data_IF_384960886936
#
_entry.id   IF_384960886936
#
_cell.length_a   1.000
_cell.length_b   1.000
_cell.length_c   1.000
_cell.angle_alpha   90.00
_cell.angle_beta   90.00
_cell.angle_gamma   90.00
#
_symmetry.space_group_name_H-M   'P 1'
#
loop_
_entity.id
_entity.type
_entity.pdbx_description
1 polymer ?
#
# COMPACT_ATOMS: atom_id res chain seq x y z
N UNK A 1 -21.67 -5.16 -17.02
CA UNK A 1 -22.05 -4.50 -16.32
C UNK A 1 -21.22 -3.40 -15.75
N UNK A 2 -20.29 -3.43 -14.64
CA UNK A 2 -19.03 -2.90 -14.59
C UNK A 2 -18.15 -2.93 -15.44
N UNK A 3 -17.50 -3.81 -16.30
CA UNK A 3 -16.33 -3.21 -17.51
C UNK A 3 -17.00 -2.87 -18.68
N UNK A 4 -18.32 -2.62 -18.91
CA UNK A 4 -19.17 -1.46 -19.84
C UNK A 4 -18.59 -0.25 -19.26
N UNK A 5 -19.00 -0.11 -17.57
CA UNK A 5 -18.81 1.18 -17.37
C UNK A 5 -17.23 1.89 -16.87
N UNK A 6 -16.48 1.28 -16.63
CA UNK A 6 -15.34 0.81 -16.94
C UNK A 6 -14.55 1.71 -17.94
N UNK A 7 -14.99 0.81 -19.31
CA UNK A 7 -14.99 1.68 -20.52
C UNK A 7 -15.28 2.79 -20.94
N UNK A 8 -16.69 2.62 -20.68
CA UNK A 8 -17.24 4.27 -20.60
C UNK A 8 -16.29 5.17 -20.22
N UNK A 9 -16.57 4.99 -18.76
CA UNK A 9 -15.52 6.16 -18.43
C UNK A 9 -14.13 6.39 -18.81
N UNK A 10 -13.43 5.08 -19.18
CA UNK A 10 -11.88 5.32 -19.79
C UNK A 10 -11.91 6.10 -20.89
N UNK A 11 -13.50 6.04 -21.83
CA UNK A 11 -13.61 6.60 -23.18
C UNK A 11 -13.43 8.15 -22.71
N UNK A 12 -14.29 8.67 -21.65
CA UNK A 12 -14.97 10.26 -21.21
C UNK A 12 -13.12 10.82 -20.69
N UNK A 13 -12.26 10.32 -19.99
CA UNK A 13 -10.92 10.42 -19.74
C UNK A 13 -9.58 10.85 -20.92
N UNK A 14 -9.85 10.16 -22.10
CA UNK A 14 -9.52 10.27 -23.70
C UNK A 14 -9.17 12.03 -23.62
N UNK A 15 -8.15 12.75 -23.07
CA UNK A 15 -7.71 14.11 -23.26
C UNK A 15 -8.71 15.07 -22.11
N UNK A 16 -8.83 16.11 -22.75
CA UNK A 16 -9.58 17.33 -21.68
C UNK A 16 -10.84 16.63 -21.95
N UNK A 17 -11.22 16.56 -20.23
CA UNK A 17 -12.72 16.54 -19.68
C UNK A 17 -13.18 17.53 -19.48
N UNK A 18 -14.28 17.92 -20.39
CA UNK A 18 -15.41 19.18 -20.39
C UNK A 18 -16.12 18.74 -19.52
N UNK A 19 -17.35 19.79 -18.94
CA UNK A 19 -18.38 19.64 -18.42
C UNK A 19 -19.18 18.64 -18.80
N UNK A 20 -19.66 18.55 -19.93
CA UNK A 20 -20.53 17.65 -20.27
C UNK A 20 -20.04 15.94 -19.55
N UNK A 21 -18.74 15.65 -20.30
CA UNK A 21 -17.99 13.89 -19.76
C UNK A 21 -18.35 14.01 -18.99
N UNK A 22 -17.96 14.93 -17.94
CA UNK A 22 -17.63 14.89 -16.17
C UNK A 22 -19.58 15.14 -15.83
N UNK A 23 -20.15 15.35 -16.18
CA UNK A 23 -22.03 14.75 -15.76
C UNK A 23 -22.35 13.36 -16.50
N UNK A 24 -21.54 13.08 -17.68
CA UNK A 24 -21.53 11.55 -17.71
C UNK A 24 -21.32 10.73 -16.52
N UNK A 25 -20.28 10.87 -16.52
CA UNK A 25 -18.89 10.21 -15.27
C UNK A 25 -19.75 9.97 -14.14
N UNK A 26 -20.61 11.41 -13.82
CA UNK A 26 -20.77 11.32 -12.39
C UNK A 26 -22.39 10.52 -12.46
N UNK A 27 -23.29 10.54 -13.69
CA UNK A 27 -23.87 9.75 -14.01
C UNK A 27 -24.13 8.08 -14.16
N UNK A 28 -22.90 7.79 -14.59
CA UNK A 28 -22.26 6.66 -14.35
C UNK A 28 -21.96 6.33 -13.15
N UNK A 29 -21.08 7.03 -12.15
CA UNK A 29 -21.01 6.38 -11.20
C UNK A 29 -22.15 6.82 -9.72
N UNK A 30 -23.06 7.56 -10.11
CA UNK A 30 -24.32 7.85 -9.44
C UNK A 30 -25.27 7.03 -9.32
N UNK A 31 -25.23 5.85 -10.69
CA UNK A 31 -26.13 5.04 -11.05
C UNK A 31 -25.43 3.82 -10.81
N UNK A 32 -24.89 3.40 -9.79
CA UNK A 32 -24.46 1.95 -9.66
C UNK A 32 -24.24 2.14 -7.92
N UNK A 33 -24.40 1.46 -7.10
CA UNK A 33 -25.01 1.01 -5.73
C UNK A 33 -24.44 0.02 -5.48
N UNK A 34 -23.95 -0.22 -3.99
CA UNK A 34 -23.29 -0.63 -2.89
C UNK A 34 -22.25 -1.92 -3.30
N UNK A 35 -22.21 -2.97 -3.42
CA UNK A 35 -20.84 -3.73 -3.75
C UNK A 35 -20.84 -3.64 -5.37
N UNK A 36 -21.54 -3.37 -5.85
CA UNK A 36 -21.17 -3.21 -7.66
C UNK A 36 -20.19 -1.69 -7.56
N UNK A 37 -20.79 -0.62 -6.67
CA UNK A 37 -19.74 0.83 -6.69
C UNK A 37 -18.93 0.38 -6.65
N UNK A 38 -18.48 -0.72 -5.34
CA UNK A 38 -17.11 -0.91 -5.13
C UNK A 38 -16.35 -1.58 -5.63
N UNK A 39 -17.26 -2.52 -6.59
CA UNK A 39 -16.29 -3.22 -7.46
C UNK A 39 -15.47 -2.30 -9.43
N UNK A 40 -16.29 -1.32 -9.27
CA UNK A 40 -16.40 -0.27 -10.66
C UNK A 40 -15.17 0.59 -9.79
N UNK A 41 -15.21 0.82 -8.94
CA UNK A 41 -14.07 2.02 -8.00
C UNK A 41 -12.69 0.98 -8.56
N UNK A 42 -12.51 -0.09 -7.86
CA UNK A 42 -11.42 -0.62 -7.97
C UNK A 42 -11.27 -1.32 -9.24
N UNK A 43 -11.84 -1.30 -10.12
CA UNK A 43 -11.95 -1.89 -11.79
C UNK A 43 -11.06 -0.27 -12.19
N UNK A 44 -11.64 0.99 -12.16
CA UNK A 44 -11.22 2.32 -12.73
C UNK A 44 -9.45 2.62 -11.75
N UNK A 45 -9.44 1.98 -10.35
CA UNK A 45 -8.32 2.59 -9.72
C UNK A 45 -7.04 1.43 -10.69
N UNK A 46 -7.42 0.47 -11.01
CA UNK A 46 -6.44 -0.45 -11.37
C UNK A 46 -5.54 -0.46 -12.85
N UNK A 47 -6.17 0.94 -13.40
CA UNK A 47 -5.79 1.16 -14.69
C UNK A 47 -4.22 1.45 -14.67
N UNK A 48 -3.47 1.08 -15.15
CA UNK A 48 -1.98 1.38 -15.41
C UNK A 48 -0.88 2.29 -16.26
N UNK A 49 -1.75 3.41 -16.63
CA UNK A 49 -1.97 4.81 -16.46
C UNK A 49 -1.80 5.73 -15.61
N UNK A 50 -2.43 7.08 -15.88
CA UNK A 50 -1.97 8.17 -14.83
C UNK A 50 -3.42 8.03 -15.03
N UNK A 51 -4.82 7.63 -15.57
CA UNK A 51 -5.88 8.03 -15.28
C UNK A 51 -6.64 6.96 -14.50
N UNK A 52 -6.27 7.01 -13.18
CA UNK A 52 -6.66 6.15 -11.93
C UNK A 52 -7.92 7.12 -11.66
N UNK A 53 -8.65 6.51 -10.43
CA UNK A 53 -9.87 6.97 -10.03
C UNK A 53 -9.17 7.97 -9.22
N UNK A 54 -8.09 8.41 -8.84
CA UNK A 54 -8.18 9.52 -7.84
C UNK A 54 -7.45 10.75 -8.93
N UNK A 55 -7.39 10.50 -9.98
CA UNK A 55 -6.76 11.63 -11.33
C UNK A 55 -8.49 11.93 -11.61
N UNK A 56 -9.24 10.58 -11.83
CA UNK A 56 -10.55 11.09 -12.40
C UNK A 56 -11.20 12.00 -11.00
N UNK A 57 -11.32 11.55 -10.35
CA UNK A 57 -11.90 12.46 -9.28
C UNK A 57 -11.75 14.03 -8.57
N UNK A 58 -10.38 13.98 -8.96
CA UNK A 58 -9.21 15.13 -8.25
C UNK A 58 -8.74 15.97 -9.40
N UNK A 59 -8.16 15.45 -10.24
CA UNK A 59 -7.84 16.12 -11.43
C UNK A 59 -8.90 16.10 -12.53
N UNK A 60 -9.42 15.65 -13.35
CA UNK A 60 -10.20 15.02 -14.65
C UNK A 60 -11.45 16.12 -14.22
N UNK A 61 -12.07 16.29 -12.64
CA UNK A 61 -13.46 16.76 -12.88
C UNK A 61 -12.83 17.57 -11.86
N UNK A 62 -12.67 19.24 -12.57
CA UNK A 62 -13.29 20.59 -12.69
C UNK A 62 -14.21 20.98 -11.83
N UNK A 63 -15.43 20.49 -12.22
CA UNK A 63 -16.27 21.18 -11.27
C UNK A 63 -16.65 20.45 -9.82
N UNK A 64 -17.02 21.39 -9.12
CA UNK A 64 -16.54 21.04 -7.33
C UNK A 64 -18.06 20.61 -7.32
N UNK A 65 -18.89 20.98 -7.71
CA UNK A 65 -20.40 21.13 -7.80
C UNK A 65 -20.48 19.24 -7.99
N UNK A 66 -19.66 18.93 -9.16
CA UNK A 66 -20.06 17.62 -9.92
C UNK A 66 -19.15 16.41 -8.82
N UNK A 67 -18.02 16.92 -8.29
CA UNK A 67 -17.29 16.10 -6.97
C UNK A 67 -17.69 15.73 -6.17
N UNK A 68 -18.02 17.00 -5.87
CA UNK A 68 -19.31 16.90 -4.50
C UNK A 68 -20.08 15.94 -5.11
N UNK A 69 -21.11 15.76 -5.49
CA UNK A 69 -21.73 14.65 -5.97
C UNK A 69 -21.21 13.60 -6.29
N UNK A 70 -20.53 13.08 -6.26
CA UNK A 70 -19.34 11.85 -6.42
C UNK A 70 -19.24 11.21 -5.54
N UNK A 71 -18.55 12.17 -4.61
CA UNK A 71 -17.79 11.57 -3.55
C UNK A 71 -19.43 11.31 -2.18
N UNK A 72 -20.21 12.15 -1.97
CA UNK A 72 -21.67 12.14 -1.29
C UNK A 72 -21.82 10.48 -1.48
N UNK A 73 -22.51 10.25 -3.11
CA UNK A 73 -22.79 9.50 -3.29
C UNK A 73 -21.70 8.10 -2.72
N UNK A 74 -20.32 8.42 -3.27
CA UNK A 74 -19.21 6.97 -2.63
C UNK A 74 -19.73 6.78 -1.12
N UNK A 75 -19.64 7.71 -0.29
CA UNK A 75 -20.31 7.69 1.14
C UNK A 75 -21.31 7.21 1.53
N UNK A 76 -22.09 7.53 0.91
CA UNK A 76 -23.46 7.15 0.99
C UNK A 76 -23.66 5.28 0.89
N UNK A 77 -23.33 4.95 -0.50
CA UNK A 77 -23.45 3.59 -0.36
C UNK A 77 -22.45 2.77 0.06
N UNK A 78 -21.24 3.41 0.68
CA UNK A 78 -20.34 2.76 1.43
C UNK A 78 -20.77 2.16 2.77
N UNK A 79 -21.51 3.21 3.45
CA UNK A 79 -22.17 3.47 5.07
C UNK A 79 -22.64 1.78 4.98
N UNK A 80 -23.42 1.49 4.56
CA UNK A 80 -23.97 0.17 4.62
C UNK A 80 -23.40 -1.17 4.75
N UNK A 81 -22.09 -1.05 3.98
CA UNK A 81 -21.04 -2.46 3.66
C UNK A 81 -19.89 -2.03 4.91
N UNK A 82 -20.10 -1.21 5.82
CA UNK A 82 -18.90 -1.25 6.79
C UNK A 82 -17.93 -1.42 6.29
N UNK A 83 -16.50 -2.66 7.09
CA UNK A 83 -15.45 -2.30 6.32
C UNK A 83 -14.89 -3.56 5.80
N UNK A 84 -14.70 -3.62 4.48
CA UNK A 84 -14.51 -4.97 3.38
C UNK A 84 -13.13 -5.21 3.49
N UNK A 85 -12.04 -4.92 3.83
CA UNK A 85 -10.69 -4.87 3.94
C UNK A 85 -10.20 -3.54 4.09
N UNK A 86 -8.41 -3.80 3.31
CA UNK A 86 -7.74 -2.75 4.06
C UNK A 86 -7.46 -2.40 2.50
N UNK A 87 -6.95 -0.94 2.31
CA UNK A 87 -5.73 -0.32 1.32
C UNK A 87 -4.67 -0.30 1.58
N UNK A 88 -3.65 -0.46 0.90
CA UNK A 88 -1.92 -0.98 1.36
C UNK A 88 -1.05 0.12 0.88
N UNK A 89 -0.89 1.01 1.37
CA UNK A 89 0.03 2.46 1.24
C UNK A 89 1.63 1.81 1.98
N UNK A 90 2.06 1.84 0.68
CA UNK A 90 3.81 2.15 1.15
C UNK A 90 4.56 2.62 0.33
N UNK A 91 5.25 3.06 1.14
CA UNK A 91 6.71 3.76 0.55
C UNK A 91 7.70 2.81 -0.24
N UNK A 92 8.57 2.99 -0.43
CA UNK A 92 9.56 2.40 -1.78
C UNK A 92 11.30 2.79 -1.16
N UNK A 93 11.54 3.95 -0.69
CA UNK A 93 13.02 3.70 -0.38
C UNK A 93 13.42 3.38 0.42
N UNK A 94 14.37 2.93 1.25
CA UNK A 94 14.55 1.78 2.31
C UNK A 94 13.55 1.54 3.13
N UNK A 95 12.04 1.26 2.49
CA UNK A 95 11.04 0.32 2.93
C UNK A 95 11.04 -1.07 2.23
N UNK A 96 10.99 -0.72 0.85
CA UNK A 96 11.06 -2.10 -0.14
C UNK A 96 12.59 -1.92 -0.98
N UNK A 97 13.34 -1.21 -1.23
CA UNK A 97 14.13 -0.75 -1.93
C UNK A 97 15.50 -0.36 -0.64
N UNK A 98 16.55 -1.31 -0.28
CA UNK A 98 18.04 -0.41 0.57
C UNK A 98 18.43 0.84 -0.52
N UNK A 99 17.98 2.22 -0.02
CA UNK A 99 18.78 3.20 -1.08
C UNK A 99 19.46 3.72 -0.30
N UNK A 100 19.38 3.97 1.24
CA UNK A 100 19.84 5.31 2.33
C UNK A 100 20.34 5.22 3.40
N UNK A 101 19.02 4.64 3.95
CA UNK A 101 19.31 4.76 4.99
C UNK A 101 19.38 2.85 5.63
N UNK A 102 18.83 2.30 5.11
CA UNK A 102 18.91 0.94 5.06
C UNK A 102 19.76 0.49 4.88
N UNK A 103 21.05 -0.45 5.80
CA UNK A 103 22.01 -1.07 5.62
C UNK A 103 22.71 -2.25 5.64
N UNK A 104 21.41 -2.86 6.01
CA UNK A 104 21.68 -4.24 6.31
C UNK A 104 21.73 -4.86 5.32
N UNK A 105 21.02 -4.58 3.83
CA UNK A 105 20.99 -5.45 3.18
C UNK A 105 22.26 -4.40 2.00
N UNK A 106 22.95 -4.92 0.93
CA UNK A 106 23.82 -4.30 0.18
C UNK A 106 22.75 -3.40 -0.72
N UNK A 107 22.88 -2.36 -0.87
CA UNK A 107 22.08 -1.10 -1.74
C UNK A 107 21.94 -1.30 -2.88
N UNK A 108 20.84 -0.88 -3.09
CA UNK A 108 20.57 -1.38 -4.93
C UNK A 108 19.05 -2.18 -5.26
N UNK A 109 19.12 -2.49 -6.20
CA UNK A 109 17.35 -2.59 -6.72
C UNK A 109 16.91 -4.04 -6.20
N UNK A 110 17.44 -4.46 -5.04
CA UNK A 110 16.65 -5.89 -4.71
C UNK A 110 15.89 -5.36 -3.69
N UNK A 111 14.95 -6.17 -3.45
CA UNK A 111 14.18 -5.63 -2.76
C UNK A 111 14.78 -6.37 -1.21
N UNK A 112 14.49 -5.33 -0.10
CA UNK A 112 14.35 -6.16 1.47
C UNK A 112 13.64 -7.62 1.48
N UNK A 113 14.18 -8.63 1.61
CA UNK A 113 13.56 -10.00 1.70
C UNK A 113 12.23 -9.79 2.66
N UNK A 114 11.44 -10.52 1.99
CA UNK A 114 10.17 -10.61 2.86
C UNK A 114 9.10 -9.04 2.36
N UNK A 115 9.66 -8.06 2.13
CA UNK A 115 8.91 -6.50 1.86
C UNK A 115 7.89 -6.98 0.92
N UNK A 116 8.02 -7.76 -0.43
CA UNK A 116 7.17 -7.20 -1.25
C UNK A 116 5.90 -8.61 -0.89
N UNK A 117 6.14 -9.87 -0.16
CA UNK A 117 5.29 -10.82 0.43
C UNK A 117 4.57 -10.12 1.30
N UNK A 118 5.16 -9.56 2.11
CA UNK A 118 4.30 -8.87 3.32
C UNK A 118 3.50 -7.91 2.83
N UNK A 119 3.57 -6.61 1.53
CA UNK A 119 2.95 -6.26 1.35
C UNK A 119 1.57 -7.16 0.58
N UNK A 120 1.45 -8.06 -0.03
CA UNK A 120 0.65 -9.28 -1.21
C UNK A 120 0.03 -9.80 0.12
N UNK A 121 0.54 -9.92 1.15
CA UNK A 121 -0.10 -10.50 2.44
C UNK A 121 -1.24 -9.65 2.80
N UNK A 122 -1.37 -8.78 3.18
CA UNK A 122 -1.72 -7.22 3.37
C UNK A 122 -2.86 -7.43 2.90
N UNK A 123 -2.82 -7.25 1.30
CA UNK A 123 -3.92 -7.32 0.36
C UNK A 123 -4.94 -8.37 -0.27
N UNK A 124 -4.11 -9.57 0.32
CA UNK A 124 -4.90 -10.63 0.57
C UNK A 124 -5.51 -10.54 1.82
N UNK A 125 -5.05 -9.73 2.87
CA UNK A 125 -5.87 -9.71 4.16
C UNK A 125 -6.28 -11.16 4.84
N UNK A 126 -6.81 -10.92 5.93
CA UNK A 126 -7.21 -12.06 6.96
C UNK A 126 -8.04 -13.45 6.86
N UNK A 127 -8.38 -13.21 5.29
CA UNK A 127 -9.32 -14.53 5.02
C UNK A 127 -9.12 -14.66 3.52
N UNK A 128 -9.57 -16.07 3.33
CA UNK A 128 -9.07 -16.89 2.62
C UNK A 128 -9.53 -16.31 0.89
N UNK A 129 -10.34 -15.68 1.00
CA UNK A 129 -11.12 -15.13 -0.01
C UNK A 129 -11.56 -13.53 0.29
N UNK A 130 -10.46 -12.92 -0.17
CA UNK A 130 -10.59 -11.35 -0.03
C UNK A 130 -11.54 -10.48 -1.09
N UNK A 131 -11.98 -9.40 -0.07
CA UNK A 131 -13.08 -8.79 -1.51
C UNK A 131 -13.15 -8.29 -2.53
N UNK A 132 -11.49 -8.07 -2.09
CA UNK A 132 -10.18 -7.49 -4.13
C UNK A 132 -9.30 -7.58 -3.38
N UNK A 133 -8.64 -7.59 -4.63
CA UNK A 133 -6.90 -8.08 -4.89
C UNK A 133 -6.19 -7.36 -5.63
N UNK A 134 -5.20 -6.54 -5.25
CA UNK A 134 -4.53 -5.47 -6.11
C UNK A 134 -4.90 -4.34 -5.93
N UNK A 135 -5.27 -3.84 -4.43
CA UNK A 135 -5.27 -2.42 -4.28
C UNK A 135 -4.02 -2.22 -3.62
N UNK A 136 -2.82 -2.60 -3.38
CA UNK A 136 -1.35 -1.89 -3.40
C UNK A 136 -1.43 -0.81 -4.20
N UNK A 137 -0.94 0.79 -3.22
CA UNK A 137 -0.33 1.85 -3.65
C UNK A 137 0.87 2.04 -3.39
N UNK A 138 1.89 2.71 -4.20
CA UNK A 138 3.16 3.06 -3.58
C UNK A 138 3.05 4.39 -3.46
N UNK A 139 4.11 5.33 -1.87
CA UNK A 139 3.48 6.37 -2.12
C UNK A 139 5.25 6.48 -2.69
N UNK A 140 5.89 7.20 -2.83
CA UNK A 140 7.21 7.62 -3.33
C UNK A 140 7.41 9.26 -3.55
N UNK A 141 8.61 9.95 -2.62
CA UNK A 141 8.96 10.99 -2.99
C UNK A 141 10.36 10.96 -4.57
N UNK A 142 10.49 9.83 -4.54
CA UNK A 142 11.36 10.08 -5.93
C UNK A 142 10.92 9.11 -6.72
N UNK A 143 9.68 9.16 -7.42
CA UNK A 143 8.92 8.21 -8.74
C UNK A 143 10.02 8.06 -9.46
N UNK A 144 10.97 8.91 -10.24
CA UNK A 144 11.36 8.67 -11.48
C UNK A 144 12.77 7.64 -11.24
N UNK A 145 13.27 7.01 -9.94
CA UNK A 145 14.10 6.27 -9.28
C UNK A 145 13.46 5.44 -9.20
N UNK A 146 12.04 4.91 -8.08
CA UNK A 146 11.49 4.48 -8.09
C UNK A 146 10.78 3.68 -9.30
N UNK A 147 10.27 3.85 -10.23
CA UNK A 147 10.31 3.37 -11.48
C UNK A 147 11.09 2.74 -12.41
N UNK A 148 12.25 3.12 -12.51
CA UNK A 148 13.32 3.19 -13.03
C UNK A 148 13.94 1.62 -12.06
N UNK A 149 13.90 1.43 -10.89
CA UNK A 149 13.95 0.14 -9.82
C UNK A 149 12.68 -1.34 -10.22
N UNK A 150 11.71 -0.56 -10.33
CA UNK A 150 10.27 -1.03 -10.55
C UNK A 150 10.35 -1.65 -12.26
N UNK A 151 10.61 -1.20 -13.27
CA UNK A 151 10.98 -1.31 -14.73
C UNK A 151 12.24 -2.37 -14.68
N UNK A 152 13.24 -1.38 -13.87
CA UNK A 152 14.63 -2.62 -14.08
C UNK A 152 14.51 -3.90 -13.71
N UNK A 153 14.42 -4.27 -12.21
CA UNK A 153 13.89 -5.08 -11.94
C UNK A 153 12.56 -6.02 -11.78
N UNK A 154 11.46 -5.54 -11.93
CA UNK A 154 10.45 -6.32 -11.39
C UNK A 154 9.29 -6.20 -11.79
N UNK A 155 9.09 -6.47 -13.46
CA UNK A 155 7.65 -7.22 -14.42
C UNK A 155 8.36 -8.39 -13.91
N UNK A 156 9.81 -9.16 -14.36
CA UNK A 156 10.10 -10.42 -14.14
C UNK A 156 10.12 -11.71 -12.89
N UNK A 157 10.64 -10.34 -12.11
CA UNK A 157 11.12 -10.49 -10.64
C UNK A 157 9.49 -10.70 -9.45
N UNK A 158 9.10 -9.56 -9.93
CA UNK A 158 7.56 -9.64 -9.19
C UNK A 158 7.00 -11.01 -9.71
N UNK A 159 6.82 -11.16 -10.80
CA UNK A 159 6.00 -12.18 -11.55
C UNK A 159 6.30 -13.98 -10.57
N UNK A 160 7.43 -13.98 -10.84
CA UNK A 160 8.51 -15.34 -10.66
C UNK A 160 8.20 -15.19 -9.58
N UNK A 161 8.27 -14.12 -8.28
CA UNK A 161 8.04 -14.36 -7.14
C UNK A 161 6.74 -14.39 -6.58
N UNK A 162 5.53 -14.56 -7.36
CA UNK A 162 4.52 -15.03 -7.39
C UNK A 162 3.23 -13.62 -6.42
N UNK A 163 4.15 -12.80 -6.48
CA UNK A 163 3.75 -11.68 -6.26
C UNK A 163 2.63 -11.03 -7.67
N UNK A 164 1.89 -11.25 -8.46
CA UNK A 164 1.57 -11.04 -9.40
C UNK A 164 0.23 -12.06 -9.89
N UNK A 165 -0.57 -11.17 -9.21
CA UNK A 165 -1.98 -10.41 -9.94
C UNK A 165 -1.00 -8.70 -10.39
N UNK A 166 -1.76 -8.61 -11.83
CA UNK A 166 -1.09 -7.49 -12.34
C UNK A 166 -1.71 -6.15 -11.70
N UNK A 167 -1.17 -6.39 -10.30
CA UNK A 167 -2.03 -4.96 -9.21
C UNK A 167 -1.07 -4.24 -8.85
N UNK A 168 0.47 -5.32 -8.42
CA UNK A 168 1.17 -4.50 -7.67
C UNK A 168 1.83 -3.78 -8.57
N UNK A 169 2.16 -4.15 -9.65
CA UNK A 169 3.23 -3.82 -11.17
C UNK A 169 2.45 -2.47 -11.56
N UNK A 170 0.83 -2.23 -11.27
CA UNK A 170 0.14 -1.61 -12.62
C UNK A 170 -0.84 -0.44 -11.15
N UNK A 171 -1.00 -0.70 -10.14
CA UNK A 171 -1.25 0.03 -9.10
C UNK A 171 -1.20 1.33 -9.54
N UNK A 172 -1.47 2.75 -10.45
CA UNK A 172 -0.64 3.75 -10.44
C UNK A 172 -1.09 4.21 -9.64
N UNK A 173 0.29 4.99 -9.13
CA UNK A 173 0.02 6.90 -8.47
C UNK A 173 2.28 7.24 -8.56
N UNK A 174 2.28 6.88 -9.95
CA UNK A 174 3.39 7.41 -10.04
C UNK A 174 3.71 9.29 -10.29
N UNK A 175 2.24 9.54 -9.89
CA UNK A 175 1.95 10.86 -10.13
C UNK A 175 1.44 11.51 -9.05
N UNK A 176 1.89 11.52 -8.04
CA UNK A 176 1.62 11.63 -6.22
C UNK A 176 2.17 13.45 -6.92
N UNK A 177 1.28 14.03 -7.47
CA UNK A 177 1.78 15.56 -7.24
C UNK A 177 1.38 15.84 -5.88
N UNK A 178 2.98 16.24 -5.13
CA UNK A 178 2.70 17.17 -4.41
C UNK A 178 4.09 17.82 -4.29
N UNK A 179 4.14 18.59 -5.33
CA UNK A 179 5.04 19.89 -5.17
C UNK A 179 4.89 20.76 -3.80
N UNK A 180 5.16 20.05 -2.50
CA UNK A 180 5.36 21.18 -1.00
C UNK A 180 4.99 20.34 0.35
N UNK A 181 5.75 20.25 0.81
CA UNK A 181 5.97 19.74 2.52
C UNK A 181 5.87 18.13 2.22
N UNK A 182 6.63 17.17 2.72
CA UNK A 182 6.68 16.15 2.15
C UNK A 182 5.47 15.45 3.24
N UNK A 183 5.43 16.07 4.40
CA UNK A 183 3.96 15.22 5.45
C UNK A 183 3.02 16.01 4.90
N UNK A 184 2.71 17.04 4.61
CA UNK A 184 1.36 17.15 3.96
C UNK A 184 0.71 16.77 3.01
N UNK A 185 1.50 16.58 1.79
CA UNK A 185 1.13 15.51 1.26
C UNK A 185 0.90 14.62 1.28
N UNK A 186 1.72 13.47 2.18
CA UNK A 186 1.47 12.24 2.34
C UNK A 186 -0.14 11.98 2.87
N UNK A 187 -0.26 13.02 3.79
CA UNK A 187 -1.35 13.15 4.17
C UNK A 187 -2.66 13.52 3.59
N UNK A 188 -2.48 14.71 2.95
CA UNK A 188 -3.47 14.84 1.31
C UNK A 188 -4.01 14.09 0.60
N UNK A 189 -3.00 12.85 0.31
CA UNK A 189 -3.20 11.64 -0.23
C UNK A 189 -4.01 11.26 -0.05
N UNK A 190 -4.08 10.80 1.79
CA UNK A 190 -4.79 9.78 2.59
C UNK A 190 -6.19 10.30 2.51
N UNK A 191 -6.12 11.48 2.89
CA UNK A 191 -7.62 12.04 2.79
C UNK A 191 -8.27 11.91 1.15
N UNK A 192 -8.02 11.90 0.26
CA UNK A 192 -8.53 11.35 -1.42
C UNK A 192 -8.79 10.44 -0.95
N UNK A 193 -7.83 9.28 -0.50
CA UNK A 193 -7.97 8.19 -0.80
C UNK A 193 -9.31 7.68 0.00
N UNK A 194 -9.45 7.80 1.28
CA UNK A 194 -10.56 7.37 2.49
C UNK A 194 -11.71 8.44 1.88
N UNK A 195 -11.80 9.75 0.98
CA UNK A 195 -13.10 9.76 0.03
C UNK A 195 -13.51 8.99 -0.87
N UNK A 196 -12.66 8.04 -1.11
CA UNK A 196 -12.91 7.26 -3.09
C UNK A 196 -13.34 6.23 -2.13
N UNK A 197 -12.86 5.55 -1.02
CA UNK A 197 -12.27 3.90 -0.59
C UNK A 197 -13.20 3.75 0.57
N UNK A 198 -14.04 4.85 1.13
CA UNK A 198 -15.06 4.89 2.85
C UNK A 198 -14.98 3.66 3.58
N UNK A 199 -15.40 2.18 2.55
CA UNK A 199 -15.73 1.03 2.95
C UNK A 199 -14.73 0.10 3.24
N UNK A 200 -13.16 1.06 3.14
CA UNK A 200 -11.94 0.12 3.29
C UNK A 200 -11.10 1.01 4.56
N UNK A 201 -10.70 0.38 5.44
CA UNK A 201 -9.57 0.75 6.41
C UNK A 201 -8.12 0.94 5.13
N UNK A 202 -7.05 1.70 5.89
CA UNK A 202 -6.15 2.44 5.12
C UNK A 202 -4.60 1.57 6.00
N UNK A 203 -3.68 0.66 5.50
CA UNK A 203 -2.78 0.36 6.26
C UNK A 203 -1.57 0.75 5.20
N UNK A 204 -0.56 1.88 6.17
CA UNK A 204 0.56 2.30 5.86
C UNK A 204 1.78 1.58 6.20
N UNK A 205 2.52 1.10 5.16
CA UNK A 205 4.08 0.41 4.87
C UNK A 205 5.43 1.98 4.86
N UNK A 206 6.18 2.07 5.79
CA UNK A 206 7.44 2.83 5.60
C UNK A 206 8.52 2.77 6.21
N UNK A 207 9.26 3.79 6.56
CA UNK A 207 11.18 3.28 6.59
C UNK A 207 10.86 4.37 8.46
N UNK A 208 11.67 3.84 9.00
CA UNK A 208 12.28 5.16 10.27
C UNK A 208 13.06 6.23 10.11
N UNK A 209 13.98 6.24 8.54
CA UNK A 209 14.58 7.14 7.83
C UNK A 209 14.21 8.25 7.31
N UNK A 210 13.07 8.22 6.93
CA UNK A 210 12.59 9.24 6.03
C UNK A 210 11.10 10.03 6.25
N UNK A 211 10.65 10.32 7.83
CA UNK A 211 10.03 11.39 8.18
C UNK A 211 8.33 10.04 8.45
N UNK A 212 8.64 9.01 7.60
CA UNK A 212 6.76 8.08 7.70
C UNK A 212 6.31 7.37 8.87
N UNK A 213 7.38 8.17 10.13
CA UNK A 213 7.27 7.53 11.64
C UNK A 213 6.62 8.88 12.11
N UNK A 214 6.32 9.85 11.45
CA UNK A 214 5.79 11.34 12.25
C UNK A 214 4.37 11.54 11.12
N UNK A 215 4.75 10.99 9.72
CA UNK A 215 3.64 10.98 9.00
C UNK A 215 2.55 9.96 9.67
N UNK A 216 3.16 8.95 10.24
CA UNK A 216 2.20 7.61 10.42
C UNK A 216 1.61 8.18 11.57
N UNK A 217 2.19 8.62 12.77
CA UNK A 217 1.23 9.32 13.97
C UNK A 217 0.37 10.15 13.61
N UNK A 218 0.52 11.33 12.35
CA UNK A 218 -0.30 12.10 12.35
C UNK A 218 -1.66 11.53 11.32
N UNK A 219 -1.45 10.39 10.64
CA UNK A 219 -2.31 9.83 10.00
C UNK A 219 -3.53 8.79 11.18
N UNK A 220 -2.71 8.19 12.18
CA UNK A 220 -3.38 7.82 13.50
C UNK A 220 -4.14 8.68 13.77
N UNK A 221 -3.66 9.47 14.02
CA UNK A 221 -4.39 10.80 15.01
C UNK A 221 -5.58 11.61 14.51
N UNK A 222 -5.54 11.77 13.20
CA UNK A 222 -6.60 12.15 12.34
C UNK A 222 -7.60 11.38 12.18
N UNK A 223 -7.34 9.83 11.44
CA UNK A 223 -8.57 9.08 11.22
C UNK A 223 -8.04 7.64 11.96
N UNK A 224 -7.80 7.71 13.13
CA UNK A 224 -7.92 6.78 14.24
C UNK A 224 -8.87 5.28 14.00
N UNK A 225 -10.03 5.45 13.18
CA UNK A 225 -11.33 4.44 12.34
C UNK A 225 -10.88 3.84 11.37
N UNK A 226 -9.89 4.71 10.75
CA UNK A 226 -9.73 4.56 9.11
C UNK A 226 -8.37 3.70 8.70
N UNK A 227 -7.41 4.36 9.62
CA UNK A 227 -6.37 3.35 9.55
C UNK A 227 -5.86 2.47 10.76
N UNK A 228 -6.35 1.64 10.29
CA UNK A 228 -6.08 0.20 11.79
C UNK A 228 -4.81 0.30 12.10
N UNK A 229 -3.85 0.82 11.65
CA UNK A 229 -2.55 0.09 11.73
C UNK A 229 -1.23 0.91 11.01
N UNK A 230 0.25 0.72 11.06
CA UNK A 230 1.12 1.25 10.25
C UNK A 230 2.53 0.26 10.99
N UNK A 231 3.23 0.27 9.75
CA UNK A 231 3.99 -0.61 9.69
C UNK A 231 4.86 0.02 9.33
N UNK A 232 6.63 0.48 10.01
CA UNK A 232 7.48 1.14 9.87
C UNK A 232 8.85 -0.22 9.72
N UNK A 233 9.42 0.07 8.64
CA UNK A 233 10.56 -0.96 8.86
C UNK A 233 12.05 -0.12 9.34
N UNK A 234 12.05 -0.40 10.35
CA UNK A 234 13.03 0.21 11.34
C UNK A 234 14.41 0.16 10.57
N UNK A 235 14.78 1.11 10.00
CA UNK A 235 16.46 1.16 9.41
C UNK A 235 17.50 2.26 10.67
N UNK A 236 16.91 2.23 11.38
CA UNK A 236 17.68 3.84 12.18
C UNK A 236 18.17 3.26 13.73
N UNK A 237 17.81 1.75 14.33
CA UNK A 237 17.64 1.30 15.78
C UNK A 237 17.12 2.28 16.65
N UNK A 238 15.86 1.68 16.67
CA UNK A 238 14.92 3.00 17.79
C UNK A 238 14.74 2.17 18.67
N UNK A 239 15.13 2.89 19.61
CA UNK A 239 15.20 2.37 21.03
C UNK A 239 13.64 1.94 21.50
N UNK A 240 14.17 0.44 22.22
CA UNK A 240 12.75 -0.05 22.97
C UNK A 240 11.71 0.41 23.71
N UNK A 241 11.68 1.53 24.60
CA UNK A 241 10.74 2.70 25.02
C UNK A 241 10.34 3.53 24.22
N UNK A 242 10.90 3.90 22.87
CA UNK A 242 10.11 4.91 21.63
C UNK A 242 9.18 3.37 20.93
N UNK A 243 9.70 2.74 21.01
CA UNK A 243 8.93 1.43 19.80
C UNK A 243 7.49 1.34 20.57
N UNK A 244 8.06 1.43 22.36
CA UNK A 244 6.85 0.85 22.96
C UNK A 244 5.56 2.22 23.07
N UNK A 245 6.17 3.54 22.90
CA UNK A 245 5.24 4.93 22.65
C UNK A 245 4.87 4.45 20.92
N UNK A 246 5.34 4.65 20.47
CA UNK A 246 4.75 4.02 18.61
C UNK A 246 3.78 3.19 18.74
N UNK A 247 4.13 1.94 19.16
CA UNK A 247 3.37 1.33 19.66
C UNK A 247 2.21 1.06 19.93
N UNK A 248 1.96 1.80 21.22
CA UNK A 248 0.64 2.35 22.08
C UNK A 248 -0.42 3.15 20.69
N UNK A 249 -0.02 3.75 19.61
CA UNK A 249 -0.31 4.98 18.67
C UNK A 249 -0.95 4.06 18.08
N UNK A 250 -0.48 2.72 17.85
CA UNK A 250 -0.51 2.35 16.22
C UNK A 250 0.10 2.30 15.08
N UNK A 251 1.72 2.60 15.70
CA UNK A 251 2.43 2.90 15.09
C UNK A 251 3.51 1.73 15.31
N UNK A 252 3.37 0.32 14.60
CA UNK A 252 4.44 -0.72 14.76
C UNK A 252 6.10 -0.53 14.13
N UNK A 253 7.08 -0.27 15.03
CA UNK A 253 8.62 -0.62 14.18
C UNK A 253 8.80 -1.91 13.93
N UNK A 254 9.45 -2.50 13.20
CA UNK A 254 9.75 -4.27 12.80
C UNK A 254 10.97 -3.71 12.63
N UNK A 255 11.98 -5.06 12.17
CA UNK A 255 12.92 -5.19 12.05
C UNK A 255 13.03 -5.81 10.68
N UNK A 256 12.21 -6.85 10.34
CA UNK A 256 12.15 -7.55 9.05
C UNK A 256 10.59 -8.02 8.97
N UNK A 257 10.18 -8.31 7.92
CA UNK A 257 9.23 -8.39 7.09
C UNK A 257 8.53 -9.55 8.10
N UNK A 258 9.06 -10.72 8.21
CA UNK A 258 8.54 -11.42 9.03
C UNK A 258 8.21 -11.08 10.05
N UNK A 259 9.04 -10.42 10.83
CA UNK A 259 8.16 -9.95 12.29
C UNK A 259 6.88 -8.72 11.89
N UNK A 260 7.00 -8.42 11.20
CA UNK A 260 5.88 -7.79 10.37
C UNK A 260 4.62 -8.55 10.13
N UNK A 261 5.07 -9.48 9.14
CA UNK A 261 3.79 -10.03 9.12
C UNK A 261 2.83 -10.97 10.54
N UNK A 262 3.80 -11.29 11.30
CA UNK A 262 3.66 -12.19 12.81
C UNK A 262 3.12 -11.02 13.20
N UNK A 263 3.44 -9.78 13.35
CA UNK A 263 2.64 -8.34 13.99
C UNK A 263 0.99 -8.11 13.22
N UNK A 264 0.92 -8.17 12.35
CA UNK A 264 -0.06 -8.36 11.38
C UNK A 264 -1.25 -9.13 11.32
N UNK A 265 -0.48 -10.17 12.05
CA UNK A 265 -1.54 -11.57 11.94
C UNK A 265 -1.89 -11.39 13.69
N UNK A 266 -1.29 -11.33 14.44
CA UNK A 266 -2.01 -10.62 15.89
C UNK A 266 -2.86 -9.66 16.14
N UNK A 267 -2.78 -8.71 14.95
CA UNK A 267 -3.65 -7.40 14.86
C UNK A 267 -5.09 -8.05 14.17
N UNK A 268 -4.83 -9.47 13.77
CA UNK A 268 -6.32 -9.52 12.63
C UNK A 268 -5.73 -9.17 11.27
N UNK A 269 -4.74 -8.35 10.60
CA UNK A 269 -4.70 -7.93 9.31
C UNK A 269 -4.03 -8.95 8.18
N UNK A 270 -3.89 -9.81 8.70
CA UNK A 270 -3.12 -10.89 7.71
C UNK A 270 -3.07 -12.74 8.42
N UNK A 271 -3.90 -13.20 7.45
CA UNK A 271 -3.68 -14.86 7.92
C UNK A 271 -2.68 -15.65 8.12
N UNK A 272 -2.65 -16.69 8.71
CA UNK A 272 -1.40 -17.49 9.22
C UNK A 272 -0.93 -18.48 8.35
N UNK A 273 -2.05 -18.45 7.15
CA UNK A 273 -1.51 -18.98 5.71
C UNK A 273 -0.51 -17.81 5.61
N UNK A 274 -1.11 -16.71 5.02
CA UNK A 274 0.06 -15.53 4.26
C UNK A 274 1.31 -15.56 5.23
N UNK A 275 1.43 -15.65 6.92
CA UNK A 275 2.49 -15.88 7.29
C UNK A 275 3.45 -16.83 7.16
N UNK A 276 2.91 -17.91 7.02
CA UNK A 276 3.91 -19.14 5.88
C UNK A 276 4.47 -18.82 4.91
N UNK A 277 3.77 -18.43 3.66
CA UNK A 277 4.14 -17.45 2.64
C UNK A 277 5.53 -16.61 2.93
N UNK A 278 4.83 -15.41 3.52
CA UNK A 278 6.01 -14.28 3.98
C UNK A 278 7.34 -15.41 4.49
N UNK A 279 7.05 -16.11 5.16
CA UNK A 279 8.32 -16.67 6.31
C UNK A 279 9.41 -17.48 4.86
N UNK A 280 8.62 -17.84 3.63
CA UNK A 280 9.15 -18.95 3.08
C UNK A 280 9.65 -17.96 1.73
N UNK A 281 9.36 -17.02 1.64
CA UNK A 281 9.61 -16.05 0.38
C UNK A 281 10.95 -15.24 0.99
N UNK A 282 10.60 -15.05 2.46
CA UNK A 282 11.67 -13.93 3.09
C UNK A 282 13.22 -14.98 3.06
N UNK A 283 12.90 -16.44 3.20
CA UNK A 283 14.09 -17.07 3.33
C UNK A 283 15.02 -16.89 2.34
N UNK A 284 13.70 -17.43 1.50
CA UNK A 284 14.49 -17.38 0.22
C UNK A 284 14.70 -16.39 -0.59
N UNK A 285 14.46 -15.27 -0.30
CA UNK A 285 15.35 -13.81 -0.47
C UNK A 285 16.13 -13.45 -0.15
N UNK A 286 16.38 -14.04 1.62
CA UNK A 286 17.65 -13.54 2.16
C UNK A 286 18.51 -14.71 2.01
N UNK A 287 18.62 -16.09 0.91
CA UNK A 287 19.62 -16.85 0.73
C UNK A 287 19.95 -16.42 -0.60
N UNK A 288 19.24 -15.59 -0.97
CA UNK A 288 19.99 -15.08 -2.54
C UNK A 288 20.96 -13.82 -2.49
N UNK A 289 20.45 -13.21 -0.94
CA UNK A 289 21.32 -11.92 -0.74
C UNK A 289 23.00 -12.17 -1.24
N UNK A 290 23.95 -10.72 -1.80
CA UNK A 290 25.09 -10.98 -1.95
C UNK A 290 25.73 -10.04 -1.50
N UNK A 291 26.11 -10.63 0.30
CA UNK A 291 26.27 -9.70 1.27
C UNK A 291 28.07 -9.25 1.43
N UNK A 292 27.74 -8.08 1.61
CA UNK A 292 29.57 -6.99 1.53
C UNK A 292 29.92 -7.34 2.26
N UNK A 293 29.68 -8.21 3.80
CA UNK A 293 30.59 -8.47 4.60
C UNK A 293 29.73 -9.88 5.67
N UNK A 294 30.64 -10.74 5.93
CA UNK A 294 30.31 -11.95 7.02
C UNK A 294 29.58 -11.11 8.31
N UNK A 295 29.64 -10.31 9.02
CA UNK A 295 29.47 -9.12 9.78
C UNK A 295 27.76 -8.70 9.90
N UNK A 296 28.05 -8.35 8.28
CA UNK A 296 26.90 -7.68 7.78
C UNK A 296 25.44 -8.92 7.55
N UNK A 297 25.86 -10.15 7.17
CA UNK A 297 25.28 -11.19 7.10
C UNK A 297 25.02 -11.96 8.06
N UNK A 298 25.60 -12.03 9.34
CA UNK A 298 25.38 -12.74 10.54
C UNK A 298 24.04 -11.80 11.43
N UNK A 299 24.73 -10.43 11.25
CA UNK A 299 23.74 -9.79 11.89
C UNK A 299 22.36 -9.54 11.67
N UNK A 300 21.66 -9.26 10.21
CA UNK A 300 20.85 -9.60 9.45
C UNK A 300 20.11 -11.16 9.67
N UNK A 301 21.02 -12.54 9.79
CA UNK A 301 20.50 -13.43 9.97
C UNK A 301 19.70 -13.52 11.34
N UNK A 302 20.57 -13.19 12.27
CA UNK A 302 20.32 -13.29 13.68
C UNK A 302 18.60 -12.72 14.22
N UNK A 303 18.39 -11.71 12.95
CA UNK A 303 16.88 -10.69 13.58
C UNK A 303 15.63 -11.81 12.63
N UNK A 304 16.16 -12.31 11.68
CA UNK A 304 15.56 -13.27 11.21
C UNK A 304 15.25 -14.01 11.59
N UNK A 305 16.48 -15.13 12.29
CA UNK A 305 15.54 -15.94 12.97
C UNK A 305 15.01 -15.88 14.57
N UNK A 306 14.92 -15.00 15.30
CA UNK A 306 14.11 -14.34 16.31
C UNK A 306 12.86 -14.19 15.28
N UNK A 307 12.62 -13.68 14.88
CA UNK A 307 11.60 -13.04 13.89
C UNK A 307 10.69 -14.50 13.27
N UNK A 308 11.74 -15.55 12.46
CA UNK A 308 10.88 -16.93 12.00
C UNK A 308 10.75 -17.69 12.82
N UNK A 309 11.24 -17.78 14.19
CA UNK A 309 10.81 -18.70 15.43
C UNK A 309 9.61 -18.18 16.51
N UNK A 310 9.45 -16.72 16.09
CA UNK A 310 8.00 -16.33 17.01
C UNK A 310 6.79 -16.64 15.29
N UNK A 311 7.29 -16.78 14.20
CA UNK A 311 6.08 -17.26 13.76
C UNK A 311 6.06 -18.90 13.03
N UNK A 312 6.93 -19.62 13.85
CA UNK A 312 6.88 -20.97 13.68
C UNK A 312 6.09 -20.76 15.21
N UNK A 313 5.91 -20.01 16.23
CA UNK A 313 5.09 -20.49 17.77
C UNK A 313 3.78 -19.97 17.06
N UNK A 314 3.73 -19.19 16.17
CA UNK A 314 2.59 -18.45 16.03
C UNK A 314 1.44 -19.31 15.25
N UNK A 315 2.09 -20.50 14.16
CA UNK A 315 1.75 -21.05 13.31
C UNK A 315 1.38 -22.37 13.44
N UNK A 316 1.82 -23.04 15.18
CA UNK A 316 2.00 -24.47 15.27
C UNK A 316 0.30 -24.73 16.16
#
# INVERSE_FOLDING_TARGET
MSEEHVQAIHALQEGWTRRHEEEQVADIICGVEGEELTRLKNALNRRDDHHDLEELVFGDIDDEAIRERILAHIAAEAQPLGRLGVKVLSDIDDTIFPMVHERRYPRGHTPVPGSLAFLQALDDGPVESPWSRGDLTFLTARPEVAFGLIESTSKNALREAGVASSSILSGGLAFLHSKDAMADGKLGNVERYRQLFPEYGIVFVGDSGQGDVLVGEGMREAHPEAIPTIFIHDVVSTPQPERDRLAAKGVHLVDTYVGAAVQASRLGMVSLHNVKTVVAEAISALDSVSWESPEQEHATRELFLRDVDAAHTLVR
#
